data_IF_201552676789
#
_entry.id   IF_201552676789
#
_cell.length_a   1.000
_cell.length_b   1.000
_cell.length_c   1.000
_cell.angle_alpha   90.00
_cell.angle_beta   90.00
_cell.angle_gamma   90.00
#
_symmetry.space_group_name_H-M   'P 1'
#
loop_
_entity.id
_entity.type
_entity.pdbx_description
1 polymer ?
#
# COMPACT_ATOMS: atom_id res chain seq x y z
N UNK A 1 10.68 5.36 12.09
CA UNK A 1 12.30 5.70 12.42
C UNK A 1 13.04 6.39 11.11
N UNK A 2 14.49 7.51 11.69
CA UNK A 2 14.88 7.92 10.39
C UNK A 2 15.83 6.84 9.85
N UNK A 3 16.04 6.76 8.48
CA UNK A 3 16.76 5.97 7.53
C UNK A 3 18.33 6.17 8.47
N UNK A 4 18.80 7.11 9.08
CA UNK A 4 20.10 7.67 8.70
C UNK A 4 20.57 6.60 10.50
N UNK A 5 19.78 6.70 11.16
CA UNK A 5 19.33 6.03 12.86
C UNK A 5 19.71 4.43 11.96
N UNK A 6 19.03 3.85 11.19
CA UNK A 6 19.09 2.19 10.96
C UNK A 6 20.23 2.12 10.20
N UNK A 7 20.64 2.68 9.13
CA UNK A 7 22.63 2.91 8.92
C UNK A 7 23.33 2.74 9.86
N UNK A 8 23.26 2.97 10.94
CA UNK A 8 24.05 3.30 11.95
C UNK A 8 23.89 1.64 12.91
N UNK A 9 22.85 0.85 12.82
CA UNK A 9 22.37 -0.18 13.82
C UNK A 9 23.62 -1.40 13.12
N UNK A 10 24.00 -2.67 13.74
CA UNK A 10 24.16 -3.76 12.85
C UNK A 10 23.32 -4.42 12.08
N UNK A 11 24.03 -4.73 11.00
CA UNK A 11 23.03 -5.50 9.85
C UNK A 11 22.47 -6.65 10.14
N UNK A 12 23.11 -7.42 10.93
CA UNK A 12 21.80 -8.75 11.79
C UNK A 12 21.48 -8.64 12.80
N UNK A 13 20.00 -8.78 13.51
CA UNK A 13 19.95 -8.48 14.49
C UNK A 13 19.59 -9.88 15.41
N UNK A 14 19.95 -10.73 16.59
CA UNK A 14 19.91 -11.64 17.21
C UNK A 14 18.53 -11.87 17.91
N UNK A 15 17.80 -12.90 17.31
CA UNK A 15 16.77 -13.29 18.19
C UNK A 15 17.58 -14.38 19.13
N UNK A 16 17.41 -13.79 20.23
CA UNK A 16 18.21 -14.89 21.82
C UNK A 16 16.99 -15.55 22.74
N UNK A 17 15.65 -14.57 22.41
CA UNK A 17 14.24 -14.55 23.44
C UNK A 17 13.27 -14.57 23.01
N UNK A 18 11.85 -15.14 23.18
CA UNK A 18 10.97 -15.15 22.51
C UNK A 18 9.84 -13.61 22.91
N UNK A 19 10.50 -12.62 23.12
CA UNK A 19 9.59 -11.38 22.89
C UNK A 19 10.62 -11.00 21.52
N UNK A 20 12.09 -11.32 21.64
CA UNK A 20 12.47 -10.76 20.15
C UNK A 20 11.67 -11.61 18.66
N UNK A 21 11.58 -12.53 18.93
CA UNK A 21 10.49 -13.66 18.35
C UNK A 21 9.79 -12.93 17.98
N UNK A 22 8.64 -12.37 19.09
CA UNK A 22 7.63 -11.98 18.70
C UNK A 22 7.75 -10.79 17.94
N UNK A 23 8.96 -9.49 18.45
CA UNK A 23 9.11 -8.52 17.39
C UNK A 23 9.58 -8.77 15.92
N UNK A 24 10.40 -10.24 16.14
CA UNK A 24 10.18 -10.63 14.39
C UNK A 24 9.03 -10.78 13.52
N UNK A 25 8.00 -11.69 14.09
CA UNK A 25 7.35 -11.76 13.63
C UNK A 25 5.95 -10.59 13.16
N UNK A 26 5.87 -9.36 14.22
CA UNK A 26 5.35 -8.35 14.21
C UNK A 26 5.55 -7.30 13.25
N UNK A 27 6.98 -7.43 12.67
CA UNK A 27 7.50 -7.18 11.12
C UNK A 27 7.06 -7.61 10.02
N UNK A 28 6.10 -7.70 9.32
CA UNK A 28 5.75 -8.53 8.56
C UNK A 28 5.57 -7.37 7.37
N UNK A 29 5.92 -6.11 6.99
CA UNK A 29 5.68 -5.41 5.69
C UNK A 29 6.88 -5.21 5.22
N UNK A 30 7.76 -5.44 5.69
CA UNK A 30 9.36 -5.52 4.89
C UNK A 30 9.99 -7.00 4.62
N UNK A 31 10.70 -6.72 3.62
CA UNK A 31 11.29 -8.11 3.65
C UNK A 31 12.18 -8.84 4.51
N UNK A 32 12.04 -9.77 5.22
CA UNK A 32 12.94 -10.30 6.15
C UNK A 32 13.40 -11.63 5.69
N UNK A 33 14.95 -11.69 6.52
CA UNK A 33 15.45 -13.12 6.33
C UNK A 33 15.76 -13.48 7.57
N UNK A 34 16.02 -14.82 7.98
CA UNK A 34 16.19 -15.27 9.34
C UNK A 34 17.15 -16.87 9.64
N UNK A 35 18.28 -16.46 9.80
CA UNK A 35 19.24 -17.57 9.79
C UNK A 35 19.59 -18.30 11.25
N UNK A 36 19.66 -19.53 11.07
CA UNK A 36 19.62 -20.09 12.46
C UNK A 36 21.25 -20.97 12.29
N UNK A 37 22.42 -20.11 13.33
CA UNK A 37 23.93 -20.76 12.73
C UNK A 37 24.55 -21.12 14.26
N UNK A 38 25.47 -21.66 14.27
CA UNK A 38 25.84 -22.38 15.55
C UNK A 38 26.71 -21.07 16.47
N UNK A 39 27.05 -20.32 16.27
CA UNK A 39 27.46 -19.33 16.64
C UNK A 39 28.35 -17.80 16.09
N UNK A 40 28.06 -17.14 16.34
CA UNK A 40 28.32 -15.64 15.74
C UNK A 40 30.40 -15.64 14.80
N UNK A 41 30.69 -17.06 15.31
CA UNK A 41 32.00 -17.71 14.98
C UNK A 41 31.92 -18.39 13.58
N UNK A 42 30.98 -19.01 13.44
CA UNK A 42 30.64 -19.75 12.32
C UNK A 42 31.14 -18.93 10.72
N UNK A 43 31.61 -19.57 10.12
CA UNK A 43 31.85 -18.78 8.61
C UNK A 43 30.47 -18.27 7.93
N UNK A 44 29.56 -19.54 8.16
CA UNK A 44 28.33 -19.66 7.54
C UNK A 44 27.75 -18.32 8.14
N UNK A 45 27.94 -18.04 9.37
CA UNK A 45 26.79 -16.35 9.76
C UNK A 45 27.65 -15.44 9.19
N UNK A 46 29.40 -15.37 8.73
CA UNK A 46 30.21 -14.16 8.32
C UNK A 46 29.63 -14.10 7.46
N UNK A 47 29.56 -14.84 6.14
CA UNK A 47 28.70 -15.23 4.68
C UNK A 47 27.18 -14.27 4.66
N UNK A 48 26.69 -14.47 5.99
CA UNK A 48 25.26 -14.42 6.08
C UNK A 48 25.48 -12.93 6.59
N UNK A 49 25.95 -12.36 7.06
CA UNK A 49 26.68 -11.10 7.35
C UNK A 49 27.01 -10.81 6.74
N UNK A 50 27.97 -10.57 5.87
CA UNK A 50 28.51 -10.21 4.41
C UNK A 50 27.48 -9.92 3.35
N UNK A 51 26.45 -10.90 3.62
CA UNK A 51 25.42 -10.52 2.56
C UNK A 51 24.25 -9.47 3.32
N UNK A 52 24.24 -9.11 4.35
CA UNK A 52 23.43 -8.49 4.86
C UNK A 52 23.62 -6.53 4.76
N UNK A 53 25.41 -6.74 4.97
CA UNK A 53 25.48 -5.56 4.86
C UNK A 53 25.26 -4.69 2.96
N UNK A 54 24.91 -5.86 2.11
CA UNK A 54 24.95 -5.60 0.55
C UNK A 54 22.89 -4.48 0.82
N UNK A 55 22.26 -5.20 1.65
CA UNK A 55 20.94 -4.71 1.63
C UNK A 55 20.30 -4.04 2.54
N UNK A 56 21.27 -3.88 3.57
CA UNK A 56 21.19 -2.60 4.88
C UNK A 56 20.97 -1.22 4.44
N UNK A 57 19.58 -0.18 4.62
CA UNK A 57 18.41 -1.13 5.97
C UNK A 57 17.72 -1.55 5.39
N UNK A 58 17.24 -2.01 4.04
CA UNK A 58 15.96 -2.18 3.55
C UNK A 58 15.75 -3.24 3.51
N UNK A 59 16.53 -4.77 3.78
CA UNK A 59 15.99 -5.68 3.91
C UNK A 59 16.61 -6.17 5.38
N UNK A 60 16.04 -6.75 6.14
CA UNK A 60 15.77 -7.57 7.21
C UNK A 60 16.80 -8.95 7.93
N UNK A 61 17.42 -8.19 8.23
CA UNK A 61 18.36 -10.02 8.75
C UNK A 61 18.69 -9.58 10.00
N UNK A 62 18.18 -11.19 10.38
CA UNK A 62 17.64 -11.84 11.62
C UNK A 62 19.09 -13.14 11.42
N UNK A 63 19.31 -13.71 12.51
CA UNK A 63 19.95 -14.72 13.02
C UNK A 63 19.15 -14.97 14.26
N UNK A 64 19.66 -16.05 14.66
CA UNK A 64 19.55 -16.81 16.09
C UNK A 64 20.39 -18.35 16.30
N UNK A 65 20.90 -18.53 17.08
CA UNK A 65 22.03 -19.33 17.44
C UNK A 65 21.64 -19.98 19.31
N UNK A 66 20.58 -20.40 19.47
CA UNK A 66 19.42 -20.58 20.37
C UNK A 66 18.75 -22.08 19.30
N UNK A 67 19.29 -23.41 20.11
CA UNK A 67 18.52 -24.12 19.13
C UNK A 67 17.12 -24.47 19.99
N UNK A 68 16.09 -23.26 20.63
CA UNK A 68 15.16 -23.27 21.52
C UNK A 68 14.42 -22.20 20.36
N UNK A 69 14.86 -21.37 19.94
CA UNK A 69 14.39 -20.40 18.92
C UNK A 69 14.01 -20.79 17.90
N UNK A 70 15.62 -21.51 17.07
CA UNK A 70 15.37 -22.19 15.36
C UNK A 70 14.45 -23.35 15.60
N UNK A 71 14.22 -24.25 16.96
CA UNK A 71 12.84 -25.02 16.87
C UNK A 71 11.49 -24.50 16.69
N UNK A 72 11.58 -23.12 17.32
CA UNK A 72 10.30 -22.01 16.92
C UNK A 72 9.71 -21.90 15.73
N UNK A 73 10.94 -21.17 15.38
CA UNK A 73 11.28 -21.29 13.51
C UNK A 73 11.07 -21.93 12.64
N UNK A 74 10.91 -23.22 13.23
CA UNK A 74 11.21 -24.58 12.29
C UNK A 74 12.57 -24.73 11.35
N UNK A 75 13.66 -24.09 11.58
CA UNK A 75 14.85 -24.11 11.11
C UNK A 75 15.74 -24.99 11.54
N UNK A 76 16.75 -25.77 10.61
CA UNK A 76 17.81 -26.45 10.66
C UNK A 76 19.09 -25.80 10.83
N UNK A 77 20.25 -26.30 11.17
CA UNK A 77 21.87 -25.26 11.73
C UNK A 77 22.28 -25.15 10.31
N UNK A 78 22.62 -23.76 9.72
CA UNK A 78 22.98 -22.85 8.45
C UNK A 78 21.81 -23.03 7.90
N UNK A 79 19.94 -23.18 7.89
CA UNK A 79 19.55 -22.94 7.07
C UNK A 79 19.00 -21.14 7.29
N UNK A 80 18.52 -20.48 6.00
CA UNK A 80 18.26 -19.58 6.47
C UNK A 80 16.77 -19.40 5.33
N UNK A 81 15.12 -18.97 6.35
CA UNK A 81 14.45 -18.76 5.80
C UNK A 81 14.16 -17.29 4.96
N UNK A 82 13.62 -17.18 3.88
CA UNK A 82 13.36 -15.86 3.58
C UNK A 82 12.01 -15.62 3.68
N UNK A 83 11.39 -14.06 4.30
CA UNK A 83 10.09 -14.53 4.06
C UNK A 83 9.81 -12.81 3.24
N UNK A 84 8.84 -12.79 2.47
CA UNK A 84 7.91 -11.98 1.40
C UNK A 84 7.07 -11.16 2.43
N UNK A 85 7.00 -9.62 2.53
CA UNK A 85 6.25 -8.80 3.08
C UNK A 85 4.72 -9.45 2.91
N UNK A 86 3.69 -9.41 4.43
CA UNK A 86 2.61 -9.91 4.43
C UNK A 86 2.45 -11.16 4.06
N UNK A 87 3.51 -12.11 3.90
CA UNK A 87 3.29 -13.60 3.78
C UNK A 87 3.23 -14.19 4.94
N UNK A 88 3.00 -15.53 4.93
CA UNK A 88 2.79 -16.04 6.55
C UNK A 88 3.73 -17.37 6.71
N UNK A 89 4.10 -17.86 5.61
CA UNK A 89 5.25 -19.17 5.38
C UNK A 89 6.36 -18.39 4.33
N UNK A 90 7.40 -18.71 5.51
CA UNK A 90 8.62 -18.23 4.62
C UNK A 90 9.26 -19.46 3.65
N UNK A 91 9.93 -18.60 2.29
CA UNK A 91 10.28 -19.57 1.42
C UNK A 91 11.92 -20.08 1.82
N UNK A 92 12.19 -21.06 2.17
CA UNK A 92 13.61 -21.80 2.83
C UNK A 92 14.67 -21.78 1.47
N UNK A 93 15.74 -20.50 1.67
CA UNK A 93 16.81 -20.56 0.49
C UNK A 93 17.48 -21.69 -0.15
N UNK A 94 17.73 -22.36 -1.18
CA UNK A 94 18.19 -23.34 -1.62
C UNK A 94 19.35 -24.03 -1.51
N UNK A 95 20.06 -24.64 -1.28
CA UNK A 95 21.44 -25.00 -1.79
C UNK A 95 22.46 -25.35 -0.88
N UNK A 96 22.33 -24.83 0.37
CA UNK A 96 22.73 -24.55 2.02
C UNK A 96 24.25 -26.09 1.75
N UNK A 97 25.15 -25.62 2.26
CA UNK A 97 26.10 -24.52 2.56
C UNK A 97 25.86 -23.18 1.88
N UNK A 98 25.29 -21.83 2.08
CA UNK A 98 25.37 -20.92 1.27
C UNK A 98 26.51 -19.67 1.21
N UNK A 99 27.35 -19.33 0.44
CA UNK A 99 27.93 -18.21 0.02
C UNK A 99 27.35 -17.03 0.20
N UNK A 100 27.95 -15.73 0.28
CA UNK A 100 27.56 -14.64 0.73
C UNK A 100 26.84 -14.39 -0.74
N UNK A 101 27.02 -14.70 -2.34
CA UNK A 101 26.41 -13.97 -3.43
C UNK A 101 25.54 -14.97 -3.64
N UNK A 102 25.33 -16.64 -2.89
CA UNK A 102 24.25 -17.16 -3.24
C UNK A 102 22.93 -16.85 -2.68
N UNK A 103 23.15 -15.66 -1.51
CA UNK A 103 22.12 -15.05 -0.61
C UNK A 103 21.69 -13.73 -1.15
N UNK A 104 22.63 -13.22 -1.66
CA UNK A 104 22.88 -11.87 -2.47
C UNK A 104 21.90 -12.38 -3.88
N UNK A 105 21.92 -13.01 -4.91
CA UNK A 105 21.50 -13.29 -5.76
C UNK A 105 19.90 -14.19 -5.62
N UNK A 106 19.50 -14.75 -4.58
CA UNK A 106 17.96 -15.21 -3.97
C UNK A 106 17.31 -13.98 -3.88
N UNK A 107 17.96 -13.28 -2.83
CA UNK A 107 16.91 -11.95 -2.30
C UNK A 107 16.98 -10.94 -3.77
N UNK A 108 17.83 -10.84 -4.64
CA UNK A 108 17.47 -9.82 -6.21
C UNK A 108 16.51 -10.36 -6.75
N UNK A 109 16.46 -12.24 -6.78
CA UNK A 109 15.60 -12.96 -7.68
C UNK A 109 14.36 -12.32 -6.96
N UNK A 110 14.09 -11.57 -5.87
CA UNK A 110 12.77 -12.13 -4.63
C UNK A 110 12.84 -10.50 -4.21
N UNK A 111 13.24 -9.55 -5.15
CA UNK A 111 13.34 -7.90 -4.64
C UNK A 111 11.96 -7.17 -5.17
N UNK A 112 11.30 -7.61 -5.54
CA UNK A 112 9.17 -7.17 -5.77
C UNK A 112 8.61 -7.96 -5.58
N UNK A 113 7.83 -8.59 -4.46
CA UNK A 113 7.18 -8.69 -3.53
C UNK A 113 5.73 -8.66 -4.31
N UNK A 114 4.83 -9.23 -3.99
CA UNK A 114 3.11 -9.41 -4.46
C UNK A 114 2.70 -8.17 -3.98
N UNK A 115 3.07 -8.37 -2.77
CA UNK A 115 2.01 -6.63 -2.22
C UNK A 115 3.18 -5.85 -1.62
N UNK A 116 3.36 -4.28 -1.96
CA UNK A 116 4.86 -3.67 -1.21
C UNK A 116 3.89 -2.39 -0.09
N UNK A 117 4.27 -2.49 0.80
CA UNK A 117 3.89 -0.91 1.17
C UNK A 117 5.02 0.46 0.85
N UNK A 118 4.45 1.30 0.39
CA UNK A 118 4.75 2.33 0.11
C UNK A 118 4.97 3.34 0.91
N UNK A 119 6.51 3.68 1.29
CA UNK A 119 7.05 4.64 2.36
C UNK A 119 7.87 5.79 1.61
N UNK A 120 7.75 6.50 3.01
CA UNK A 120 8.49 8.00 1.75
C UNK A 120 10.24 8.02 1.97
N UNK A 121 10.75 6.65 2.39
CA UNK A 121 12.00 6.12 1.89
C UNK A 121 12.40 5.29 1.09
N UNK A 122 11.21 4.66 0.59
CA UNK A 122 11.31 3.94 -0.72
C UNK A 122 10.81 4.24 -2.08
N UNK A 123 9.71 5.40 -1.34
CA UNK A 123 8.49 5.74 -2.82
C UNK A 123 9.38 5.59 -4.16
N UNK A 124 10.56 6.99 -4.15
CA UNK A 124 11.02 6.48 -5.54
C UNK A 124 11.64 5.28 -6.12
N UNK A 125 12.02 4.30 -5.81
CA UNK A 125 12.45 2.89 -5.87
C UNK A 125 11.41 1.99 -6.28
N UNK A 126 10.33 2.08 -5.50
CA UNK A 126 9.46 1.21 -5.58
C UNK A 126 8.30 1.66 -6.69
N UNK A 127 8.02 2.97 -7.36
CA UNK A 127 7.29 3.82 -8.12
C UNK A 127 8.22 3.67 -9.99
N UNK A 128 9.50 3.76 -9.66
CA UNK A 128 10.13 3.57 -10.47
C UNK A 128 10.43 1.88 -11.08
N UNK A 129 9.81 1.26 -10.37
CA UNK A 129 10.16 -0.47 -10.70
C UNK A 129 8.57 -0.76 -10.99
N UNK A 130 8.30 -0.48 -12.25
CA UNK A 130 6.51 -0.88 -12.53
C UNK A 130 7.01 -1.95 -13.50
N UNK A 131 5.83 -2.83 -14.06
CA UNK A 131 5.66 -3.60 -14.57
C UNK A 131 4.85 -3.66 -15.93
N UNK A 132 5.45 -3.25 -16.87
CA UNK A 132 5.22 -2.83 -18.00
C UNK A 132 4.76 -1.64 -18.33
N UNK A 133 5.12 -0.49 -18.04
CA UNK A 133 4.45 0.59 -17.75
C UNK A 133 3.19 1.78 -17.00
N UNK A 134 3.20 0.10 -16.11
CA UNK A 134 1.85 0.06 -15.15
C UNK A 134 2.39 -0.16 -13.86
N UNK A 135 1.33 0.34 -12.90
CA UNK A 135 1.06 0.19 -11.45
C UNK A 135 -0.13 -0.41 -10.70
N UNK A 136 -0.35 -1.67 -10.41
CA UNK A 136 -1.86 -1.94 -9.47
C UNK A 136 -1.64 -0.82 -8.01
N UNK A 137 -2.26 0.05 -7.67
CA UNK A 137 -2.43 1.05 -6.52
C UNK A 137 -3.69 0.87 -5.38
N UNK A 138 -3.30 0.46 -4.18
CA UNK A 138 -4.25 0.45 -3.52
C UNK A 138 -3.74 1.36 -2.29
N UNK A 139 -4.95 2.20 -2.54
CA UNK A 139 -4.77 3.12 -0.79
C UNK A 139 -6.11 2.68 0.11
N UNK A 140 -5.21 2.70 0.98
CA UNK A 140 -6.02 1.90 2.35
C UNK A 140 -5.16 3.02 3.95
N UNK A 141 -6.29 3.32 4.79
CA UNK A 141 -5.73 3.98 5.81
C UNK A 141 -5.78 2.58 6.96
N UNK A 142 -4.16 2.54 7.74
CA UNK A 142 -4.58 1.24 8.38
C UNK A 142 -4.77 1.33 10.04
N UNK A 143 -5.05 2.67 10.10
CA UNK A 143 -6.12 2.86 11.77
C UNK A 143 -7.38 3.10 11.17
N UNK A 144 -8.08 3.05 10.53
CA UNK A 144 -9.20 3.61 10.18
C UNK A 144 -10.12 1.99 9.64
N UNK A 145 -11.00 1.55 9.90
CA UNK A 145 -12.21 0.24 10.28
C UNK A 145 -12.10 -0.57 8.80
N UNK A 146 -12.59 0.49 7.47
CA UNK A 146 -12.98 0.28 6.18
C UNK A 146 -11.60 -0.02 5.95
N UNK A 147 -10.71 0.57 5.82
CA UNK A 147 -8.94 0.98 5.62
C UNK A 147 -8.38 -0.77 6.18
N UNK A 148 -8.90 -1.35 7.27
CA UNK A 148 -8.15 -2.20 7.96
C UNK A 148 -8.81 -3.71 7.25
N UNK A 149 -10.04 -3.25 7.35
CA UNK A 149 -10.62 -4.40 6.29
C UNK A 149 -10.23 -4.91 4.89
N UNK A 150 -10.29 -3.50 4.54
CA UNK A 150 -9.76 -3.82 3.14
C UNK A 150 -8.05 -4.19 3.28
N UNK A 151 -7.28 -4.24 3.57
CA UNK A 151 -5.97 -4.25 3.85
C UNK A 151 -6.01 -5.47 3.90
N UNK A 152 -6.84 -6.13 4.64
CA UNK A 152 -6.76 -7.93 5.30
C UNK A 152 -7.17 -8.59 4.32
N UNK A 153 -8.21 -8.03 3.41
CA UNK A 153 -8.32 -8.39 1.45
C UNK A 153 -7.59 -8.83 0.75
N UNK A 154 -6.84 -7.31 0.60
CA UNK A 154 -5.33 -6.97 0.32
C UNK A 154 -4.30 -8.34 0.41
N UNK A 155 -4.05 -8.35 1.48
CA UNK A 155 -3.33 -9.82 1.81
C UNK A 155 -3.26 -10.81 1.35
N UNK A 156 -4.93 -11.31 1.37
CA UNK A 156 -5.43 -12.55 1.61
C UNK A 156 -5.34 -12.64 -0.08
N UNK A 157 -5.77 -12.06 -1.01
CA UNK A 157 -5.50 -11.85 -2.71
C UNK A 157 -3.87 -12.09 -2.67
N UNK A 158 -2.91 -11.32 -2.23
CA UNK A 158 -1.89 -11.38 -2.32
C UNK A 158 -1.04 -12.59 -1.75
N UNK A 159 -1.54 -13.26 -0.90
CA UNK A 159 -0.98 -14.58 -0.31
C UNK A 159 -1.19 -15.58 -1.75
N UNK A 160 -2.79 -15.63 -1.74
CA UNK A 160 -3.59 -16.50 -2.97
C UNK A 160 -2.44 -16.22 -4.42
N UNK A 161 -1.91 -15.47 -4.61
CA UNK A 161 -1.60 -15.09 -5.63
C UNK A 161 -0.11 -14.77 -5.69
N UNK A 162 0.92 -15.22 -4.59
CA UNK A 162 2.21 -14.94 -4.11
C UNK A 162 3.01 -15.47 -5.70
N UNK A 163 2.79 -16.36 -5.79
CA UNK A 163 3.63 -17.35 -6.93
C UNK A 163 3.78 -16.55 -8.74
N UNK A 164 2.75 -15.41 -8.82
CA UNK A 164 2.64 -14.85 -10.25
C UNK A 164 3.74 -13.62 -10.17
N UNK A 165 4.88 -13.96 -11.03
CA UNK A 165 5.39 -12.92 -11.22
C UNK A 165 5.15 -11.83 -11.93
N UNK A 166 4.17 -11.60 -12.60
CA UNK A 166 3.56 -10.47 -12.97
C UNK A 166 3.02 -9.44 -12.06
N UNK A 167 2.59 -10.09 -11.26
CA UNK A 167 1.48 -9.09 -10.07
C UNK A 167 2.76 -8.40 -8.74
N UNK A 168 2.28 -7.35 -8.70
CA UNK A 168 2.65 -6.55 -7.67
C UNK A 168 2.06 -5.07 -6.87
N UNK A 169 1.62 -5.41 -6.26
CA UNK A 169 0.46 -4.52 -5.82
C UNK A 169 1.23 -3.10 -5.13
N UNK A 170 1.19 -1.83 -4.42
CA UNK A 170 1.82 -0.58 -3.93
C UNK A 170 0.34 -0.46 -2.60
N UNK A 171 0.49 -0.46 -1.74
CA UNK A 171 0.09 -0.20 -0.85
C UNK A 171 0.18 0.96 -0.14
N UNK A 172 -0.53 2.01 -0.52
CA UNK A 172 -0.58 3.49 0.01
C UNK A 172 -0.73 3.56 1.06
N UNK A 173 -0.74 4.02 2.62
CA UNK A 173 -1.32 4.58 3.55
C UNK A 173 -1.21 5.68 3.51
N UNK A 174 -2.22 7.12 2.96
CA UNK A 174 -2.42 7.83 2.82
C UNK A 174 -1.71 9.30 3.96
N UNK A 175 -1.85 8.22 5.39
CA UNK A 175 -1.63 9.13 6.33
C UNK A 175 0.09 9.25 6.15
N UNK A 176 0.73 8.69 5.85
CA UNK A 176 2.08 8.64 5.57
C UNK A 176 2.27 9.45 4.26
N UNK A 177 1.72 10.28 3.54
CA UNK A 177 1.96 11.14 2.54
C UNK A 177 0.76 12.29 2.36
N UNK A 178 0.44 12.94 3.81
CA UNK A 178 -0.50 13.66 3.71
C UNK A 178 -0.28 15.59 2.95
N UNK A 179 0.64 15.28 2.28
CA UNK A 179 0.99 16.51 1.28
C UNK A 179 0.51 16.08 -0.23
N UNK A 180 0.55 14.85 -0.93
CA UNK A 180 0.39 14.27 -1.83
C UNK A 180 -1.16 13.65 -2.24
N UNK A 181 -2.16 13.93 -0.30
CA UNK A 181 -3.46 13.27 -0.66
C UNK A 181 -4.09 14.08 -1.74
N UNK A 182 -4.18 15.71 -1.85
CA UNK A 182 -4.73 16.50 -2.57
C UNK A 182 -4.60 16.48 -3.93
N UNK A 183 -2.92 15.67 -4.42
CA UNK A 183 -2.59 15.79 -5.56
C UNK A 183 -3.05 14.48 -6.18
N UNK A 184 -3.15 13.01 -5.47
CA UNK A 184 -3.86 12.01 -5.52
C UNK A 184 -4.99 12.16 -6.24
N UNK A 185 -5.91 12.23 -5.32
CA UNK A 185 -7.76 13.22 -5.41
C UNK A 185 -7.63 13.63 -6.24
N UNK A 186 -7.54 15.00 -6.58
CA UNK A 186 -7.22 15.65 -8.04
C UNK A 186 -6.81 15.10 -8.93
N UNK A 187 -5.75 14.13 -8.82
CA UNK A 187 -5.26 13.58 -10.67
C UNK A 187 -5.81 12.60 -10.82
N UNK A 188 -6.25 11.64 -9.79
CA UNK A 188 -7.05 10.10 -10.06
C UNK A 188 -8.55 9.93 -10.34
N UNK A 189 -9.02 11.38 -9.32
CA UNK A 189 -10.65 11.90 -9.25
C UNK A 189 -11.39 10.44 -8.30
N UNK A 190 -10.40 10.59 -7.68
CA UNK A 190 -10.85 9.42 -5.93
C UNK A 190 -11.26 10.33 -5.22
N UNK A 191 -11.79 9.36 -4.10
CA UNK A 191 -11.82 9.93 -2.53
C UNK A 191 -10.88 9.49 -1.76
N UNK A 192 -9.81 9.80 -1.13
CA UNK A 192 -9.37 8.77 -0.10
C UNK A 192 -9.56 9.05 0.92
N UNK A 193 -10.79 9.33 1.40
CA UNK A 193 -10.86 9.52 3.05
C UNK A 193 -11.90 7.74 2.78
N UNK A 194 -12.16 6.98 1.86
CA UNK A 194 -12.61 5.59 1.54
C UNK A 194 -11.22 4.96 0.82
N UNK A 195 -11.33 3.50 1.10
CA UNK A 195 -10.04 2.38 0.22
C UNK A 195 -10.63 2.69 -1.24
N UNK A 196 -9.16 2.50 -1.72
CA UNK A 196 -9.28 2.13 -3.82
C UNK A 196 -8.24 1.56 -3.79
N UNK A 197 -8.66 1.00 -4.97
CA UNK A 197 -7.63 0.34 -5.79
C UNK A 197 -7.95 0.63 -7.20
N UNK A 198 -7.10 0.53 -7.99
CA UNK A 198 -6.65 0.64 -9.89
C UNK A 198 -5.37 0.47 -10.08
N UNK A 199 -5.53 1.05 -11.53
CA UNK A 199 -3.84 0.64 -12.38
C UNK A 199 -3.55 2.18 -12.65
N UNK A 200 -2.51 2.71 -12.28
CA UNK A 200 -2.11 3.63 -12.76
C UNK A 200 -0.79 3.72 -14.34
N UNK A 201 -1.18 4.50 -15.32
CA UNK A 201 0.17 4.43 -16.08
C UNK A 201 1.30 5.36 -15.97
N UNK A 202 2.49 5.18 -15.34
CA UNK A 202 3.76 5.30 -15.15
C UNK A 202 3.76 7.10 -15.90
N UNK A 203 4.18 6.86 -17.15
CA UNK A 203 4.24 7.77 -18.17
C UNK A 203 3.76 9.06 -18.16
N UNK A 204 2.25 9.48 -17.77
CA UNK A 204 1.08 9.80 -18.63
C UNK A 204 -0.31 10.31 -17.02
N UNK A 205 -0.11 9.35 -15.87
CA UNK A 205 -0.60 8.78 -14.77
C UNK A 205 -2.22 8.93 -15.29
N UNK A 206 -2.45 8.76 -16.18
CA UNK A 206 -3.76 8.03 -16.46
C UNK A 206 -3.77 6.87 -15.41
N UNK A 207 -5.48 6.66 -15.21
CA UNK A 207 -5.61 5.63 -13.99
C UNK A 207 -7.03 5.38 -14.16
N UNK A 208 -7.73 4.02 -14.29
CA UNK A 208 -8.89 3.42 -13.73
C UNK A 208 -9.09 2.60 -12.98
N UNK A 209 -9.69 2.78 -11.66
CA UNK A 209 -9.90 3.04 -10.61
C UNK A 209 -11.62 1.50 -10.31
N UNK A 210 -11.51 0.71 -9.60
CA UNK A 210 -12.56 -0.59 -9.10
C UNK A 210 -13.75 0.20 -9.04
N UNK A 211 -14.79 0.34 -9.39
CA UNK A 211 -16.18 0.78 -8.37
C UNK A 211 -16.46 -0.09 -6.73
N UNK A 212 -16.12 0.87 -6.82
CA UNK A 212 -16.40 0.22 -4.90
C UNK A 212 -17.61 1.19 -4.65
N UNK A 213 -18.84 0.48 -4.11
CA UNK A 213 -20.12 1.30 -3.67
C UNK A 213 -20.09 1.72 -2.34
N UNK A 214 -19.86 3.21 -2.08
CA UNK A 214 -19.30 3.75 -0.63
C UNK A 214 -20.41 3.79 0.96
N UNK A 215 -21.56 2.65 -0.11
CA UNK A 215 -22.69 2.36 1.10
C UNK A 215 -22.48 0.70 1.19
N UNK A 216 -21.98 0.03 0.32
CA UNK A 216 -22.20 -1.84 0.60
C UNK A 216 -20.89 -2.15 0.59
N UNK A 217 -21.05 -2.94 1.02
CA UNK A 217 -19.71 -4.24 1.50
C UNK A 217 -18.34 -4.14 0.64
N UNK A 218 -17.34 -4.14 1.25
CA UNK A 218 -16.36 -4.26 1.00
C UNK A 218 -15.75 -5.42 0.28
N UNK A 219 -15.38 -5.26 -0.79
CA UNK A 219 -15.10 -6.12 -1.65
C UNK A 219 -14.65 -7.56 -1.40
N UNK A 220 -15.02 -8.47 -1.70
CA UNK A 220 -14.53 -9.97 -1.59
C UNK A 220 -13.36 -10.42 -1.92
N UNK A 221 -12.43 -10.88 -1.62
CA UNK A 221 -10.75 -11.86 -1.88
C UNK A 221 -11.62 -11.89 -3.51
N UNK A 222 -12.40 -13.01 -3.65
CA UNK A 222 -12.61 -13.21 -5.09
C UNK A 222 -13.04 -12.29 -5.91
N UNK A 223 -13.52 -11.28 -5.61
CA UNK A 223 -14.16 -9.97 -6.37
C UNK A 223 -13.00 -9.30 -7.13
N UNK A 224 -11.62 -9.12 -5.52
CA UNK A 224 -10.84 -8.29 -6.13
C UNK A 224 -9.90 -9.60 -7.17
N UNK A 225 -9.42 -10.27 -6.60
CA UNK A 225 -8.70 -11.05 -6.94
C UNK A 225 -8.80 -11.17 -8.87
N UNK A 226 -10.59 -11.35 -8.71
CA UNK A 226 -11.15 -11.03 -10.55
C UNK A 226 -10.76 -9.57 -11.23
N UNK A 227 -10.53 -8.84 -10.90
CA UNK A 227 -10.33 -7.26 -10.97
C UNK A 227 -9.53 -7.70 -11.24
N UNK A 228 -7.93 -8.00 -10.61
CA UNK A 228 -6.73 -7.89 -10.84
C UNK A 228 -6.77 -8.85 -12.17
N UNK A 229 -7.19 -10.11 -12.21
CA UNK A 229 -6.57 -10.91 -12.96
C UNK A 229 -7.07 -10.26 -14.40
N UNK A 230 -8.56 -9.43 -14.49
CA UNK A 230 -8.84 -8.48 -15.57
C UNK A 230 -7.87 -7.66 -15.85
N UNK A 231 -7.00 -7.03 -15.20
CA UNK A 231 -6.37 -5.74 -15.33
C UNK A 231 -4.94 -6.55 -15.73
N UNK A 232 -4.66 -8.05 -15.42
CA UNK A 232 -3.48 -8.33 -16.30
C UNK A 232 -3.22 -8.99 -17.23
N UNK A 233 -4.56 -8.98 -17.64
CA UNK A 233 -5.26 -9.35 -19.03
C UNK A 233 -5.19 -8.53 -19.78
N UNK A 234 -5.13 -7.23 -19.45
CA UNK A 234 -5.51 -6.31 -20.51
C UNK A 234 -6.37 -5.77 -20.81
N UNK A 235 -7.86 -6.35 -19.85
CA UNK A 235 -9.13 -6.13 -20.26
C UNK A 235 -9.35 -4.46 -19.12
N UNK A 236 -9.07 -4.79 -18.48
CA UNK A 236 -9.08 -3.10 -17.79
C UNK A 236 -7.38 -2.51 -17.79
N UNK A 237 -7.82 -1.41 -18.66
CA UNK A 237 -6.13 -0.80 -18.78
C UNK A 237 -6.14 0.80 -19.18
N UNK A 238 -6.02 1.61 -18.18
CA UNK A 238 -5.59 3.00 -18.85
C UNK A 238 -6.10 3.68 -20.31
N UNK A 239 -4.97 3.05 -21.09
CA UNK A 239 -5.19 3.57 -22.28
C UNK A 239 -5.77 2.74 -23.16
N UNK A 240 -6.73 1.94 -23.03
CA UNK A 240 -7.58 1.46 -23.94
C UNK A 240 -9.19 2.16 -23.91
N UNK A 241 -9.34 3.12 -23.21
CA UNK A 241 -10.39 4.41 -23.23
C UNK A 241 -11.19 5.17 -24.59
N UNK A 242 -9.44 5.16 -25.43
CA UNK A 242 -9.78 5.48 -26.63
C UNK A 242 -10.39 4.92 -27.86
N UNK A 243 -10.69 3.63 -28.31
CA UNK A 243 -11.21 2.68 -29.29
C UNK A 243 -12.52 2.73 -29.16
N UNK A 244 -13.62 2.85 -28.47
CA UNK A 244 -14.98 2.87 -28.83
C UNK A 244 -15.75 4.26 -29.15
N UNK A 245 -16.07 5.27 -29.59
CA UNK A 245 -17.26 5.92 -30.38
C UNK A 245 -17.12 6.66 -31.31
N UNK A 246 -15.94 6.22 -32.48
CA UNK A 246 -16.49 6.66 -33.84
C UNK A 246 -17.41 6.04 -34.84
N UNK A 247 -18.84 5.62 -34.46
CA UNK A 247 -19.70 5.31 -35.38
C UNK A 247 -20.49 6.44 -36.39
N UNK A 248 -19.21 7.07 -37.05
CA UNK A 248 -20.50 8.49 -37.66
C UNK A 248 -21.79 7.59 -38.36
N UNK A 249 -22.47 7.30 -37.62
CA UNK A 249 -24.04 7.46 -38.44
C UNK A 249 -24.52 8.41 -38.58
N UNK A 250 -23.90 8.84 -40.09
CA UNK A 250 -24.68 9.85 -41.14
C UNK A 250 -25.56 9.27 -41.23
N UNK A 251 -26.84 9.60 -40.48
CA UNK A 251 -28.28 9.61 -41.15
C UNK A 251 -28.58 10.96 -41.30
N UNK A 252 -28.21 11.61 -42.33
CA UNK A 252 -29.02 13.02 -42.93
C UNK A 252 -30.29 11.99 -43.21
N UNK A 253 -31.21 12.52 -42.55
CA UNK A 253 -32.56 12.75 -43.35
C UNK A 253 -33.15 14.12 -42.58
N UNK A 254 -33.29 14.93 -43.64
CA UNK A 254 -33.68 16.33 -43.89
C UNK A 254 -35.26 15.77 -43.65
N UNK A 255 -36.23 16.36 -43.23
CA UNK A 255 -37.33 17.00 -43.45
C UNK A 255 -37.83 18.02 -42.50
N UNK A 256 -38.09 18.95 -43.08
CA UNK A 256 -38.67 20.72 -42.78
C UNK A 256 -39.77 20.42 -42.86
N UNK A 257 -40.42 21.36 -41.67
CA UNK A 257 -41.76 22.41 -42.19
C UNK A 257 -42.62 22.40 -40.91
N UNK A 258 -42.91 23.07 -39.66
CA UNK A 258 -43.98 24.02 -39.88
C UNK A 258 -44.70 23.85 -39.08
N UNK A 259 -44.43 24.99 -37.83
CA UNK A 259 -45.09 26.34 -37.32
C UNK A 259 -46.12 26.16 -36.15
N UNK A 260 -46.15 27.59 -35.49
CA UNK A 260 -47.33 27.85 -34.96
C UNK A 260 -46.88 28.32 -33.40
N UNK A 261 -46.10 29.22 -32.83
CA UNK A 261 -46.62 30.58 -32.66
C UNK A 261 -46.86 30.78 -31.19
N UNK A 262 -46.97 32.15 -30.58
CA UNK A 262 -47.32 32.88 -29.39
C UNK A 262 -47.26 32.57 -27.92
N UNK A 263 -46.39 33.07 -27.74
CA UNK A 263 -46.02 34.66 -27.71
C UNK A 263 -46.87 34.75 -26.00
N UNK A 264 -46.41 35.85 -25.08
CA UNK A 264 -46.80 36.56 -24.02
C UNK A 264 -46.87 36.33 -22.99
N UNK A 265 -46.53 36.57 -21.80
CA UNK A 265 -45.85 37.68 -21.18
C UNK A 265 -46.25 38.23 -20.37
N UNK A 266 -45.77 38.49 -18.92
CA UNK A 266 -46.08 39.34 -17.80
C UNK A 266 -46.73 38.56 -16.82
N UNK A 267 -45.96 39.03 -15.58
CA UNK A 267 -45.17 40.43 -14.66
C UNK A 267 -45.02 40.18 -13.57
N UNK A 268 -44.30 40.77 -12.81
CA UNK A 268 -44.66 41.57 -12.00
C UNK A 268 -45.16 40.94 -10.41
N UNK A 269 -44.48 41.01 -9.07
CA UNK A 269 -43.81 42.15 -8.98
C UNK A 269 -43.62 41.70 -7.43
N UNK A 270 -42.96 42.48 -6.47
CA UNK A 270 -42.62 43.32 -5.27
C UNK A 270 -42.70 42.48 -4.16
N UNK A 271 -41.71 42.48 -3.14
CA UNK A 271 -41.26 42.76 -2.06
C UNK A 271 -42.28 42.66 -0.83
N UNK A 272 -41.52 42.66 0.43
CA UNK A 272 -40.73 43.73 0.93
C UNK A 272 -40.89 42.94 2.43
N UNK A 273 -39.01 43.93 3.26
CA UNK A 273 -39.11 43.92 4.55
C UNK A 273 -38.97 42.90 5.35
N UNK A 274 -37.91 43.00 5.59
CA UNK A 274 -37.29 44.16 6.71
C UNK A 274 -37.37 42.46 7.54
N UNK A 275 -37.39 43.04 9.29
CA UNK A 275 -36.54 43.79 9.81
C UNK A 275 -35.80 42.71 11.24
N UNK A 276 -34.57 43.63 11.64
CA UNK A 276 -34.56 43.58 13.05
C UNK A 276 -35.07 42.20 14.05
N UNK A 277 -33.37 42.19 15.16
CA UNK A 277 -32.94 42.65 15.73
C UNK A 277 -32.21 41.91 17.14
N UNK A 278 -30.81 42.63 17.50
CA UNK A 278 -31.09 42.72 19.14
C UNK A 278 -31.29 41.31 19.82
N UNK A 279 -30.30 40.62 20.80
CA UNK A 279 -28.47 41.68 21.11
C UNK A 279 -28.51 40.78 22.18
N UNK A 280 -27.55 41.14 23.20
CA UNK A 280 -27.34 41.37 24.77
C UNK A 280 -26.87 39.30 24.87
N UNK A 281 -26.05 39.29 25.85
CA UNK A 281 -25.21 39.78 26.32
C UNK A 281 -24.47 38.67 27.36
N UNK A 282 -22.95 39.09 27.10
CA UNK A 282 -22.15 39.56 28.27
C UNK A 282 -22.13 38.46 29.27
N UNK A 283 -20.95 38.90 30.52
CA UNK A 283 -21.10 38.38 31.48
C UNK A 283 -20.02 37.23 31.56
N UNK A 284 -18.63 36.67 31.82
CA UNK A 284 -18.06 37.21 33.17
C UNK A 284 -18.59 35.63 33.67
N UNK A 285 -17.42 35.18 34.59
CA UNK A 285 -16.02 35.59 35.25
C UNK A 285 -15.54 34.59 35.76
N UNK A 286 -14.34 34.58 36.57
CA UNK A 286 -13.89 34.00 37.33
C UNK A 286 -13.37 32.79 37.62
N UNK A 287 -11.88 32.46 37.08
CA UNK A 287 -11.20 32.43 38.51
C UNK A 287 -10.31 31.38 39.45
N UNK A 288 -9.16 30.73 39.43
CA UNK A 288 -8.20 30.85 40.11
C UNK A 288 -8.24 29.24 40.68
N UNK A 289 -6.95 28.78 40.87
CA UNK A 289 -6.19 28.53 41.70
C UNK A 289 -6.92 26.99 41.82
N UNK A 290 -5.50 26.27 41.89
CA UNK A 290 -4.78 25.55 42.79
C UNK A 290 -4.39 24.46 42.68
N UNK A 291 -2.86 23.78 42.09
CA UNK A 291 -2.21 23.51 43.33
C UNK A 291 -2.25 22.37 43.76
N UNK A 292 -1.46 21.51 43.44
CA UNK A 292 -0.46 20.46 44.18
C UNK A 292 -0.22 19.11 43.01
N UNK A 293 1.34 18.85 43.10
CA UNK A 293 2.46 18.36 43.51
C UNK A 293 1.95 16.91 44.33
N UNK A 294 1.91 16.14 43.31
CA UNK A 294 3.08 14.85 44.23
C UNK A 294 3.57 13.73 43.03
N UNK A 295 4.85 13.53 43.27
CA UNK A 295 5.93 12.39 42.83
C UNK A 295 5.98 11.88 41.25
#
# INVERSE_FOLDING_TARGET
MSIYFSVIEDPVEIIGNDRELKGFHNMDEVIRLVGYFKSEKSSHFTEYKDAAEEFHPFVKFYATFDPKIAKKLKLKINEVDFYEPFMDEPVPIPGKPYIESEIVEFIEQHDRPTLRKLEPYNMYEIWEDDIDGEHIVAFAEEDDPDGFEFLEILKEVARDNTENPNLSIIWIDPDNFPLLVPYWEKTFRIDLSSPQIGVVDVEDADSVWMEMDDDDDMPTADELEKWIEDVLSGKIDPDNDDDDDDDDDDDDDDDDDDDDDDDDDDDDDDDDDDDDDDDDDDDDDDDDDDDDDDE
#
